data_IF_181013708735
#
_entry.id   IF_181013708735
#
_cell.length_a   1.000
_cell.length_b   1.000
_cell.length_c   1.000
_cell.angle_alpha   90.00
_cell.angle_beta   90.00
_cell.angle_gamma   90.00
#
_symmetry.space_group_name_H-M   'P 1'
#
loop_
_entity.id
_entity.type
_entity.pdbx_description
1 polymer ?
#
# COMPACT_ATOMS: atom_id res chain seq x y z
N UNK A 1 14.40 53.11 20.61
CA UNK A 1 14.08 53.27 18.85
C UNK A 1 14.84 51.73 17.84
N UNK A 2 16.13 51.52 18.20
CA UNK A 2 16.29 49.78 17.56
C UNK A 2 15.92 48.85 18.31
N UNK A 3 15.71 48.83 19.65
CA UNK A 3 14.50 46.88 20.23
C UNK A 3 13.06 47.32 19.36
N UNK A 4 12.93 48.12 19.03
CA UNK A 4 11.36 47.85 18.42
C UNK A 4 11.39 47.45 17.03
N UNK A 5 12.28 47.86 16.20
CA UNK A 5 13.00 47.73 14.79
C UNK A 5 13.43 45.76 14.78
N UNK A 6 14.52 45.85 15.39
CA UNK A 6 14.68 44.28 15.69
C UNK A 6 13.61 43.68 16.03
N UNK A 7 12.63 43.74 17.17
CA UNK A 7 11.41 43.20 17.27
C UNK A 7 10.34 42.85 16.07
N UNK A 8 10.54 44.08 15.42
CA UNK A 8 9.79 43.52 14.22
C UNK A 8 10.52 42.85 12.91
N UNK A 9 11.90 43.24 13.03
CA UNK A 9 12.30 42.33 11.45
C UNK A 9 11.87 40.79 12.28
N UNK A 10 11.90 40.31 13.15
CA UNK A 10 12.10 39.14 14.02
C UNK A 10 10.37 38.50 13.98
N UNK A 11 9.63 39.59 14.34
CA UNK A 11 8.26 39.17 13.71
C UNK A 11 7.66 38.87 12.67
N UNK A 12 8.55 39.79 11.38
CA UNK A 12 8.23 39.72 10.40
C UNK A 12 8.97 38.39 9.64
N UNK A 13 10.38 37.99 10.04
CA UNK A 13 10.74 37.20 9.68
C UNK A 13 10.53 35.56 9.62
N UNK A 14 9.75 35.33 11.06
CA UNK A 14 9.04 34.37 11.79
C UNK A 14 8.03 33.96 11.24
N UNK A 15 7.58 35.28 10.72
CA UNK A 15 5.73 34.71 10.49
C UNK A 15 6.19 34.21 8.38
N UNK A 16 7.20 34.70 7.67
CA UNK A 16 7.17 33.99 6.95
C UNK A 16 7.90 32.25 6.75
N UNK A 17 8.57 32.14 7.47
CA UNK A 17 9.45 31.12 7.96
C UNK A 17 8.10 29.85 8.71
N UNK A 18 7.11 30.58 9.56
CA UNK A 18 6.34 29.77 10.43
C UNK A 18 5.60 28.89 9.09
N UNK A 19 4.53 30.16 8.17
CA UNK A 19 3.97 29.62 7.23
C UNK A 19 4.88 28.62 6.28
N UNK A 20 5.84 28.78 5.41
CA UNK A 20 6.18 27.98 4.82
C UNK A 20 6.59 26.76 5.95
N UNK A 21 6.94 26.51 6.65
CA UNK A 21 6.94 25.05 7.51
C UNK A 21 5.68 24.81 7.41
N UNK A 22 4.18 24.92 8.20
CA UNK A 22 3.04 24.80 8.06
C UNK A 22 2.38 24.36 6.92
N UNK A 23 2.79 24.62 5.97
CA UNK A 23 2.35 24.43 4.14
C UNK A 23 2.72 23.28 4.21
N UNK A 24 4.30 23.33 4.37
CA UNK A 24 4.97 21.44 4.09
C UNK A 24 4.69 20.59 4.49
N UNK A 25 4.41 20.60 6.12
CA UNK A 25 3.71 19.92 6.75
C UNK A 25 2.20 19.66 6.40
N UNK A 26 1.86 20.19 6.05
CA UNK A 26 0.19 20.35 5.72
C UNK A 26 0.54 19.42 4.35
N UNK A 27 1.38 19.62 3.47
CA UNK A 27 1.14 19.08 2.45
C UNK A 27 1.74 17.90 2.31
N UNK A 28 2.90 17.33 3.00
CA UNK A 28 3.32 15.89 3.53
C UNK A 28 1.96 15.48 4.25
N UNK A 29 1.40 15.61 5.22
CA UNK A 29 0.12 15.00 5.63
C UNK A 29 -1.37 14.92 4.34
N UNK A 30 -1.28 15.63 3.75
CA UNK A 30 -2.04 15.69 2.72
C UNK A 30 -1.86 14.76 1.56
N UNK A 31 -0.78 14.68 1.04
CA UNK A 31 0.15 13.54 0.26
C UNK A 31 0.19 12.87 0.70
N UNK A 32 0.12 12.35 2.41
CA UNK A 32 0.50 10.84 2.91
C UNK A 32 -1.28 10.39 3.10
N UNK A 33 -2.11 11.10 3.24
CA UNK A 33 -3.71 11.25 3.08
C UNK A 33 -4.38 11.22 1.83
N UNK A 34 -3.96 11.29 0.89
CA UNK A 34 -4.09 10.62 -0.53
C UNK A 34 -3.33 9.69 -0.91
N UNK A 35 -2.10 9.31 -0.75
CA UNK A 35 -1.86 8.08 -0.86
C UNK A 35 -2.77 7.04 0.46
N UNK A 36 -2.31 7.42 1.17
CA UNK A 36 -4.04 6.28 1.72
C UNK A 36 -5.16 6.15 1.23
N UNK A 37 -5.77 7.51 0.81
CA UNK A 37 -7.20 7.14 0.02
C UNK A 37 -6.67 6.45 -1.13
N UNK A 38 -5.75 6.60 -1.93
CA UNK A 38 -5.22 5.91 -3.15
C UNK A 38 -5.22 4.32 -3.04
N UNK A 39 -4.65 3.86 -1.44
CA UNK A 39 -4.65 2.25 -0.99
C UNK A 39 -5.78 1.98 -0.35
N UNK A 40 -7.01 3.04 -0.61
CA UNK A 40 -7.78 1.82 0.56
C UNK A 40 -8.11 2.81 1.94
N UNK A 41 -8.05 3.92 2.15
CA UNK A 41 -7.99 3.95 3.80
C UNK A 41 -9.01 3.94 4.34
N UNK A 42 -8.85 3.58 5.79
CA UNK A 42 -9.90 2.71 6.38
C UNK A 42 -9.57 1.18 6.85
N UNK A 43 -10.40 0.35 6.63
CA UNK A 43 -10.31 -1.08 6.93
C UNK A 43 -9.18 -1.79 6.12
N UNK A 44 -9.37 -1.20 4.58
CA UNK A 44 -8.44 -2.14 3.56
C UNK A 44 -7.38 -1.86 4.08
N UNK A 45 -6.91 0.02 4.14
CA UNK A 45 -5.54 -0.20 4.17
C UNK A 45 -5.10 -0.72 5.70
N UNK A 46 -5.96 -0.91 6.23
CA UNK A 46 -5.20 -1.63 7.59
C UNK A 46 -4.97 -3.18 7.53
N UNK A 47 -5.84 -3.17 6.83
CA UNK A 47 -5.00 -5.13 5.86
C UNK A 47 -4.42 -4.69 4.87
N UNK A 48 -3.97 -3.90 4.12
CA UNK A 48 -2.82 -3.84 3.47
C UNK A 48 -1.35 -3.98 4.27
N UNK A 49 -1.22 -2.82 5.79
CA UNK A 49 -0.54 -2.52 6.26
C UNK A 49 -0.38 -3.43 7.34
N UNK A 50 -1.21 -4.81 7.55
CA UNK A 50 -1.14 -5.97 8.23
C UNK A 50 -0.58 -6.89 7.53
N UNK A 51 -0.72 -6.61 5.97
CA UNK A 51 -0.29 -8.15 5.34
C UNK A 51 1.31 -7.27 4.63
N UNK A 52 1.75 -6.10 4.83
CA UNK A 52 3.01 -6.00 5.15
C UNK A 52 3.44 -6.48 5.53
N UNK A 53 3.25 -6.16 7.08
CA UNK A 53 3.75 -6.43 8.28
C UNK A 53 4.19 -7.87 8.04
N UNK A 54 3.46 -8.14 8.28
CA UNK A 54 3.24 -9.76 8.55
C UNK A 54 4.23 -10.78 7.99
N UNK A 55 4.74 -10.23 5.70
CA UNK A 55 5.61 -10.46 4.76
C UNK A 55 6.38 -9.86 5.25
N UNK A 56 6.72 -8.50 5.85
CA UNK A 56 8.03 -7.97 6.25
C UNK A 56 8.66 -7.55 4.66
N UNK A 57 7.86 -7.28 3.68
CA UNK A 57 7.43 -6.42 2.74
C UNK A 57 6.59 -5.87 2.17
N UNK A 58 6.72 -4.59 1.25
CA UNK A 58 5.55 -4.38 0.63
C UNK A 58 4.88 -5.23 -0.80
N UNK A 59 3.85 -4.76 -1.63
CA UNK A 59 3.67 -5.46 -2.52
C UNK A 59 4.31 -5.39 -3.51
N UNK A 60 4.87 -4.01 -3.96
CA UNK A 60 5.83 -3.52 -4.98
C UNK A 60 7.30 -3.72 -4.83
N UNK A 61 7.69 -4.52 -3.46
CA UNK A 61 9.15 -5.38 -3.39
C UNK A 61 8.73 -6.79 -3.92
N UNK A 62 7.33 -7.07 -3.17
CA UNK A 62 7.03 -8.79 -3.32
C UNK A 62 7.45 -8.83 -5.17
N UNK A 63 6.66 -7.61 -6.33
CA UNK A 63 6.74 -7.80 -7.25
C UNK A 63 8.00 -8.25 -8.18
N UNK A 64 9.04 -7.40 -7.48
CA UNK A 64 10.62 -6.89 -7.85
C UNK A 64 10.91 -8.09 -7.29
N UNK A 65 10.84 -8.76 -6.43
CA UNK A 65 11.37 -10.36 -6.45
C UNK A 65 11.05 -11.30 -6.82
N UNK A 66 9.70 -11.52 -7.21
CA UNK A 66 9.23 -12.26 -8.18
C UNK A 66 9.60 -11.99 -9.89
N UNK A 67 10.10 -10.79 -9.78
CA UNK A 67 10.21 -10.03 -11.94
C UNK A 67 9.20 -9.76 -11.94
N UNK A 68 8.09 -9.69 -11.40
CA UNK A 68 6.38 -9.37 -12.38
C UNK A 68 6.28 -8.12 -12.84
N UNK A 69 5.67 -7.83 -13.96
CA UNK A 69 5.05 -6.41 -14.25
C UNK A 69 3.39 -6.58 -14.07
N UNK A 70 3.33 -7.95 -13.85
CA UNK A 70 1.41 -7.64 -13.58
C UNK A 70 1.31 -9.30 -12.84
N UNK A 71 0.05 -8.72 -12.56
CA UNK A 71 -0.35 -10.21 -11.57
C UNK A 71 -1.10 -10.99 -12.16
N UNK A 72 -0.39 -11.83 -12.98
CA UNK A 72 -0.97 -12.71 -13.40
C UNK A 72 -0.74 -14.51 -13.01
N UNK A 73 -1.19 -15.10 -12.67
CA UNK A 73 -1.42 -16.55 -12.12
C UNK A 73 0.03 -17.23 -12.42
N UNK A 74 -0.06 -17.59 -13.51
CA UNK A 74 0.73 -18.35 -14.29
C UNK A 74 2.09 -18.10 -14.23
N UNK A 75 2.40 -16.92 -14.61
CA UNK A 75 3.38 -15.87 -14.31
C UNK A 75 4.18 -15.98 -12.68
N UNK A 76 3.46 -15.33 -12.05
CA UNK A 76 3.66 -15.54 -10.33
C UNK A 76 4.00 -16.95 -10.29
N UNK A 77 3.57 -18.07 -10.45
CA UNK A 77 3.54 -19.80 -9.95
C UNK A 77 4.77 -20.40 -11.17
N UNK A 78 5.20 -19.61 -12.06
CA UNK A 78 6.15 -19.88 -12.86
C UNK A 78 8.00 -19.32 -12.20
N UNK A 79 7.39 -18.04 -12.03
CA UNK A 79 8.86 -17.16 -11.63
C UNK A 79 9.09 -18.34 -10.39
N UNK A 80 8.24 -18.07 -9.20
CA UNK A 80 7.95 -18.42 -8.02
C UNK A 80 8.34 -19.80 -7.88
N UNK A 81 8.48 -20.43 -8.80
CA UNK A 81 8.88 -22.03 -8.74
C UNK A 81 10.67 -22.41 -8.96
N UNK A 82 10.78 -21.23 -10.27
CA UNK A 82 11.96 -21.33 -10.98
C UNK A 82 12.92 -20.65 -10.13
N UNK A 83 12.92 -19.47 -9.35
CA UNK A 83 13.34 -18.32 -8.01
C UNK A 83 13.61 -19.28 -6.75
N UNK A 84 12.55 -19.92 -6.48
CA UNK A 84 12.61 -21.03 -5.13
C UNK A 84 13.25 -21.92 -6.03
N UNK A 85 13.94 -22.98 -6.63
CA UNK A 85 14.80 -23.95 -6.95
C UNK A 85 15.87 -23.26 -7.10
N UNK A 86 15.84 -22.56 -7.91
CA UNK A 86 17.49 -21.99 -7.77
C UNK A 86 17.75 -21.10 -6.64
N UNK A 87 17.43 -20.83 -5.82
CA UNK A 87 18.14 -20.87 -4.57
C UNK A 87 18.04 -21.55 -3.18
N UNK A 88 17.36 -23.18 -3.95
CA UNK A 88 17.48 -24.11 -2.75
C UNK A 88 19.00 -24.32 -2.05
N UNK A 89 19.23 -24.16 -0.52
CA UNK A 89 20.11 -24.73 -0.11
C UNK A 89 20.97 -25.38 -0.43
N UNK A 90 19.76 -26.75 -0.75
CA UNK A 90 20.80 -28.15 -1.16
C UNK A 90 21.61 -28.25 -2.56
N UNK A 91 21.35 -27.39 -3.17
CA UNK A 91 21.71 -26.53 -4.64
C UNK A 91 23.28 -25.55 -4.53
N UNK A 92 23.32 -25.22 -3.27
CA UNK A 92 24.30 -24.18 -2.84
C UNK A 92 23.51 -22.70 -3.00
N UNK A 93 22.16 -22.63 -3.16
CA UNK A 93 21.66 -21.51 -2.79
C UNK A 93 21.39 -20.97 -1.57
N UNK A 94 21.39 -19.78 -1.55
CA UNK A 94 20.64 -19.16 0.11
C UNK A 94 19.21 -19.15 0.56
N UNK A 95 19.37 -19.53 1.83
CA UNK A 95 18.07 -19.81 2.60
C UNK A 95 17.65 -18.57 2.91
N UNK A 96 18.28 -17.43 2.97
CA UNK A 96 17.84 -15.91 3.18
C UNK A 96 16.74 -15.67 2.15
N UNK A 97 17.56 -16.23 0.42
CA UNK A 97 17.24 -15.85 -0.78
C UNK A 97 16.00 -16.23 -1.09
N UNK A 98 16.13 -17.08 -0.53
CA UNK A 98 14.28 -18.84 -0.85
C UNK A 98 13.90 -18.30 -0.07
N UNK A 99 13.99 -17.88 1.56
CA UNK A 99 13.06 -17.28 1.83
C UNK A 99 12.60 -15.86 2.05
N UNK A 100 13.16 -15.48 1.01
CA UNK A 100 12.83 -13.67 0.48
C UNK A 100 11.56 -13.98 -0.49
N UNK A 101 12.03 -14.81 -1.38
CA UNK A 101 10.95 -15.65 -2.49
C UNK A 101 9.96 -16.17 -2.01
N UNK A 102 9.88 -16.94 -0.87
CA UNK A 102 8.72 -17.43 -0.34
C UNK A 102 7.76 -16.07 0.65
N UNK A 103 8.61 -15.19 1.12
CA UNK A 103 7.64 -14.45 1.19
C UNK A 103 7.23 -13.04 0.80
N UNK A 104 7.75 -13.13 -0.44
CA UNK A 104 6.95 -12.64 -1.34
C UNK A 104 5.70 -13.04 -2.16
N UNK A 105 5.58 -14.08 -2.23
CA UNK A 105 4.91 -15.27 -2.39
C UNK A 105 3.41 -14.79 -1.74
N UNK A 106 3.99 -15.01 -0.46
CA UNK A 106 2.47 -14.88 0.53
C UNK A 106 1.67 -13.62 0.29
N UNK A 107 2.61 -12.56 0.14
CA UNK A 107 2.56 -11.20 0.26
C UNK A 107 1.66 -11.17 -0.87
N UNK A 108 1.62 -11.82 -2.06
CA UNK A 108 0.94 -11.48 -3.63
C UNK A 108 0.08 -12.59 -3.47
N UNK A 109 0.14 -13.61 -2.92
CA UNK A 109 -1.63 -14.30 -2.72
C UNK A 109 -2.46 -13.50 -2.00
N UNK A 110 -1.48 -12.68 -0.96
CA UNK A 110 -2.73 -12.03 0.18
C UNK A 110 -3.36 -11.19 -0.30
N UNK A 111 -2.22 -10.48 -1.78
CA UNK A 111 -3.39 -9.15 -2.10
C UNK A 111 -4.65 -9.53 -3.31
N UNK A 112 -4.33 -10.89 -3.76
CA UNK A 112 -4.94 -11.44 -4.30
C UNK A 112 -6.40 -12.16 -4.08
N UNK A 113 -6.24 -12.18 -3.17
CA UNK A 113 -7.48 -13.11 -1.81
C UNK A 113 -8.59 -11.47 -1.50
N UNK A 114 -7.38 -10.78 -1.47
CA UNK A 114 -8.18 -9.28 -1.28
C UNK A 114 -9.18 -9.07 -2.00
N UNK A 115 -8.57 -8.90 -3.44
CA UNK A 115 -9.23 -8.31 -4.31
C UNK A 115 -10.52 -9.30 -4.65
N UNK A 116 -10.41 -10.40 -4.83
CA UNK A 116 -11.36 -11.47 -4.98
C UNK A 116 -12.64 -11.09 -3.91
N UNK A 117 -12.10 -11.10 -2.63
CA UNK A 117 -12.84 -10.67 -1.60
C UNK A 117 -13.26 -9.13 -1.75
N UNK A 118 -12.89 -8.48 -2.03
CA UNK A 118 -13.89 -7.20 -2.45
C UNK A 118 -14.87 -7.07 -3.47
N UNK A 119 -14.35 -7.86 -5.16
CA UNK A 119 -15.00 -7.86 -5.89
C UNK A 119 -16.62 -9.11 -5.40
N UNK A 120 -16.65 -9.83 -4.76
CA UNK A 120 -17.88 -10.31 -4.19
C UNK A 120 -18.90 -9.68 -3.19
N UNK A 121 -17.91 -8.85 -2.12
CA UNK A 121 -18.65 -7.97 -1.48
C UNK A 121 -19.38 -7.08 -2.34
N UNK A 122 -18.81 -6.68 -3.63
CA UNK A 122 -19.15 -5.46 -4.60
C UNK A 122 -20.54 -5.94 -5.30
N UNK A 123 -20.39 -7.38 -5.91
CA UNK A 123 -21.53 -8.34 -6.32
C UNK A 123 -22.51 -8.47 -5.07
N UNK A 124 -22.68 -8.94 -4.46
CA UNK A 124 -23.58 -8.92 -3.47
C UNK A 124 -24.33 -7.74 -2.86
N UNK A 125 -23.55 -6.36 -2.82
CA UNK A 125 -24.34 -5.37 -2.62
C UNK A 125 -25.17 -4.80 -3.41
N UNK A 126 -24.61 -5.10 -4.82
CA UNK A 126 -25.30 -4.57 -5.75
C UNK A 126 -26.80 -5.62 -6.41
N UNK A 127 -26.94 -7.04 -5.96
CA UNK A 127 -27.92 -7.58 -5.89
C UNK A 127 -28.59 -7.48 -5.03
N UNK A 128 -28.21 -6.82 -3.94
CA UNK A 128 -29.30 -6.47 -2.81
C UNK A 128 -29.63 -4.84 -3.23
N UNK A 129 -29.44 -4.26 -3.65
CA UNK A 129 -30.25 -3.10 -4.51
C UNK A 129 -30.92 -3.36 -5.80
N UNK A 130 -30.75 -4.16 -6.21
CA UNK A 130 -31.98 -4.46 -7.55
C UNK A 130 -33.32 -5.13 -6.72
N UNK A 131 -32.96 -6.22 -6.01
CA UNK A 131 -34.26 -6.63 -5.20
C UNK A 131 -34.81 -5.80 -3.93
N UNK A 132 -34.51 -4.30 -4.04
CA UNK A 132 -34.99 -3.55 -3.14
C UNK A 132 -36.51 -2.39 -3.89
N UNK A 133 -35.68 -2.75 -5.12
CA UNK A 133 -36.27 -1.91 -6.39
C UNK A 133 -37.49 -2.23 -6.98
N UNK A 134 -37.66 -3.70 -6.93
CA UNK A 134 -38.49 -4.40 -7.33
C UNK A 134 -39.61 -4.87 -6.35
N UNK A 135 -39.62 -4.79 -4.88
CA UNK A 135 -40.67 -5.04 -4.12
C UNK A 135 -40.89 -3.17 -3.79
N UNK A 136 -40.81 -2.20 -4.15
CA UNK A 136 -41.15 -0.50 -3.99
C UNK A 136 -42.51 -0.03 -5.03
N UNK A 137 -42.52 -0.83 -5.79
CA UNK A 137 -43.41 -0.75 -7.51
C UNK A 137 -44.89 -1.75 -7.18
N UNK A 138 -45.38 -2.66 -6.19
CA UNK A 138 -46.91 -3.17 -6.22
C UNK A 138 -46.93 -2.30 -4.72
#
# INVERSE_FOLDING_TARGET
MAAKYLAQIIILGGQVVGRAFAKAVRQEIQASQQAAKQRGGGQAGAKTAAANSLAGMTLEEAQKILNLSKLDAAEIEKSYQHLFEVNDKAKGGSFYLQSKVVRAKERIDSELKMAQEAEGRKLASETQKTETKDTSQT
#
